data_IF_085801057475
#
_entry.id   IF_085801057475
#
_cell.length_a   1.000
_cell.length_b   1.000
_cell.length_c   1.000
_cell.angle_alpha   90.00
_cell.angle_beta   90.00
_cell.angle_gamma   90.00
#
_symmetry.space_group_name_H-M   'P 1'
#
loop_
_entity.id
_entity.type
_entity.pdbx_description
1 polymer ?
#
# COMPACT_ATOMS: atom_id res chain seq x y z
N UNK A 1 -26.01 -6.86 5.67
CA UNK A 1 -24.98 -5.68 5.43
C UNK A 1 -23.67 -6.81 5.70
N UNK A 2 -23.59 -6.36 4.42
CA UNK A 2 -22.06 -7.39 4.67
C UNK A 2 -21.32 -7.06 5.47
N UNK A 3 -20.90 -8.21 6.32
CA UNK A 3 -19.79 -8.03 7.19
C UNK A 3 -18.51 -7.17 6.52
N UNK A 4 -18.20 -6.11 6.76
CA UNK A 4 -16.68 -5.29 6.94
C UNK A 4 -15.67 -6.11 7.73
N UNK A 5 -15.93 -7.28 8.55
CA UNK A 5 -15.54 -8.00 9.09
C UNK A 5 -14.33 -8.85 8.24
N UNK A 6 -14.61 -9.05 7.11
CA UNK A 6 -14.09 -9.59 6.26
C UNK A 6 -13.11 -8.95 5.33
N UNK A 7 -12.66 -7.65 5.51
CA UNK A 7 -11.47 -6.88 5.31
C UNK A 7 -10.16 -6.55 5.46
N UNK A 8 -9.60 -8.21 6.17
CA UNK A 8 -8.47 -7.91 6.83
C UNK A 8 -7.55 -8.88 4.55
N UNK A 9 -7.23 -7.96 4.58
CA UNK A 9 -6.08 -8.15 3.24
C UNK A 9 -4.78 -8.50 4.13
N UNK A 10 -3.30 -9.58 2.98
CA UNK A 10 -2.13 -9.41 3.76
C UNK A 10 -1.31 -8.20 4.39
N UNK A 11 -1.00 -8.67 5.41
CA UNK A 11 0.23 -7.47 5.86
C UNK A 11 1.28 -7.08 4.57
N UNK A 12 1.96 -5.78 4.74
CA UNK A 12 2.93 -5.59 4.02
C UNK A 12 4.32 -6.32 3.80
N UNK A 13 4.31 -7.09 3.38
CA UNK A 13 5.96 -7.94 3.44
C UNK A 13 6.70 -6.84 3.18
N UNK A 14 8.20 -7.29 3.95
CA UNK A 14 9.39 -6.88 4.37
C UNK A 14 10.06 -6.92 3.10
N UNK A 15 9.84 -7.53 2.04
CA UNK A 15 10.41 -7.34 0.95
C UNK A 15 9.78 -6.63 -0.27
N UNK A 16 8.34 -5.99 0.22
CA UNK A 16 7.59 -5.23 -0.44
C UNK A 16 7.10 -5.93 -1.91
N UNK A 17 7.14 -7.25 -2.09
CA UNK A 17 6.62 -8.18 -2.93
C UNK A 17 5.24 -7.99 -3.46
N UNK A 18 4.36 -8.10 -2.21
CA UNK A 18 3.05 -7.93 -2.30
C UNK A 18 2.47 -6.39 -2.31
N UNK A 19 3.80 -4.85 -2.59
CA UNK A 19 3.02 -3.50 -2.21
C UNK A 19 2.22 -3.06 -2.84
N UNK A 20 2.02 -3.64 -4.29
CA UNK A 20 1.23 -3.32 -5.40
C UNK A 20 -0.11 -3.49 -5.10
N UNK A 21 -0.50 -4.55 -4.62
CA UNK A 21 -1.66 -5.97 -4.04
C UNK A 21 -2.22 -4.70 -2.73
N UNK A 22 -1.36 -4.54 -1.80
CA UNK A 22 -1.78 -3.97 -0.45
C UNK A 22 -1.93 -2.62 -0.41
N UNK A 23 -1.16 -2.40 -1.09
CA UNK A 23 -1.37 -0.09 -1.56
C UNK A 23 -2.93 -0.54 -1.85
N UNK A 24 -3.36 -1.02 -2.81
CA UNK A 24 -4.44 -0.87 -3.23
C UNK A 24 -5.78 -1.05 -2.45
N UNK A 25 -5.52 -2.32 -1.34
CA UNK A 25 -6.50 -2.58 -0.20
C UNK A 25 -6.33 -1.72 0.71
N UNK A 26 -5.63 -1.46 1.10
CA UNK A 26 -5.20 -0.32 1.89
C UNK A 26 -5.92 1.19 1.62
N UNK A 27 -5.98 1.72 0.09
CA UNK A 27 -6.28 2.89 -0.45
C UNK A 27 -8.02 2.12 -0.35
N UNK A 28 -8.67 1.59 -0.88
CA UNK A 28 -9.58 1.00 -0.79
C UNK A 28 -10.33 1.07 0.77
N UNK A 29 -9.51 0.47 1.41
CA UNK A 29 -10.17 0.39 3.17
C UNK A 29 -11.07 1.50 3.16
N UNK A 30 -9.34 2.63 2.95
CA UNK A 30 -9.64 4.14 4.08
C UNK A 30 -10.74 5.09 2.98
N UNK A 31 -10.89 4.53 1.88
CA UNK A 31 -11.58 5.23 1.22
C UNK A 31 -13.36 4.79 1.51
N UNK A 32 -13.18 3.53 1.67
CA UNK A 32 -14.83 2.70 2.34
C UNK A 32 -15.04 3.07 3.88
N UNK A 33 -13.87 3.44 4.55
CA UNK A 33 -13.91 3.99 6.15
C UNK A 33 -14.42 5.56 5.70
N UNK A 34 -14.36 6.29 5.13
CA UNK A 34 -14.41 7.88 4.72
C UNK A 34 -13.25 8.55 5.33
N UNK A 35 -11.61 7.46 5.07
CA UNK A 35 -10.97 7.95 5.45
C UNK A 35 -9.69 8.55 4.27
N UNK A 36 -9.64 7.89 3.35
CA UNK A 36 -9.42 8.26 2.24
C UNK A 36 -8.46 10.04 1.76
N UNK A 37 -8.83 10.57 2.52
CA UNK A 37 -8.15 11.92 2.53
C UNK A 37 -6.93 12.25 3.42
N UNK A 38 -6.72 11.37 4.48
CA UNK A 38 -5.91 11.37 5.46
C UNK A 38 -4.66 11.31 5.04
N UNK A 39 -3.99 10.26 3.98
CA UNK A 39 -2.81 9.60 3.08
C UNK A 39 -2.62 11.07 2.06
N UNK A 40 -3.71 11.80 1.58
CA UNK A 40 -3.76 12.45 0.27
C UNK A 40 -3.32 14.04 0.86
N UNK A 41 -4.08 14.71 1.84
CA UNK A 41 -4.16 15.96 2.16
C UNK A 41 -4.09 15.78 3.88
N UNK A 42 -3.16 15.84 4.17
CA UNK A 42 -3.06 15.96 5.85
C UNK A 42 -3.60 17.11 6.57
N UNK A 43 -3.44 18.32 5.51
CA UNK A 43 -3.93 19.50 6.39
C UNK A 43 -5.57 19.77 6.61
N UNK A 44 -6.51 18.82 6.47
CA UNK A 44 -7.85 19.52 6.14
C UNK A 44 -8.87 18.24 7.13
N UNK A 45 -7.55 17.26 7.98
CA UNK A 45 -8.18 16.18 8.21
C UNK A 45 -7.90 15.99 9.77
N UNK A 46 -9.35 15.59 10.51
CA UNK A 46 -9.01 15.88 12.12
C UNK A 46 -8.00 14.95 12.76
N UNK A 47 -7.82 15.02 14.24
CA UNK A 47 -6.33 14.46 14.89
C UNK A 47 -6.98 13.11 15.16
N UNK A 48 -8.25 12.40 15.02
CA UNK A 48 -8.97 11.54 15.31
C UNK A 48 -8.63 10.05 14.35
N UNK A 49 -9.47 11.31 13.00
CA UNK A 49 -9.27 10.61 11.48
C UNK A 49 -7.43 9.71 11.26
N UNK A 50 -6.12 10.70 11.56
CA UNK A 50 -5.56 10.44 11.62
C UNK A 50 -4.73 9.25 12.42
N UNK A 51 -5.07 9.19 13.77
CA UNK A 51 -4.60 8.27 14.46
C UNK A 51 -5.57 6.82 14.47
N UNK A 52 -6.94 7.17 14.17
CA UNK A 52 -7.61 5.78 13.35
C UNK A 52 -6.91 5.15 12.37
N UNK A 53 -6.35 5.92 11.13
CA UNK A 53 -5.93 5.76 10.05
C UNK A 53 -4.12 5.45 10.14
N UNK A 54 -3.34 5.94 11.14
CA UNK A 54 -2.05 5.56 11.28
C UNK A 54 -2.12 4.02 12.23
N UNK A 55 -2.96 3.61 13.06
CA UNK A 55 -3.51 2.44 13.67
C UNK A 55 -3.76 1.42 12.57
N UNK A 56 -4.68 1.83 11.72
CA UNK A 56 -4.73 0.92 10.70
C UNK A 56 -3.40 0.83 9.93
N UNK A 57 -3.09 1.13 9.37
CA UNK A 57 -1.73 1.44 8.72
C UNK A 57 -0.86 0.37 9.43
N UNK A 58 -0.61 0.72 10.33
CA UNK A 58 0.56 -0.64 11.40
C UNK A 58 0.03 -1.48 11.13
N UNK A 59 -1.16 -1.79 11.77
CA UNK A 59 -1.70 -3.06 12.00
C UNK A 59 -1.45 -3.65 10.53
N UNK A 60 -1.43 -3.53 9.48
CA UNK A 60 -1.46 -4.29 8.30
C UNK A 60 0.25 -4.20 7.69
N UNK A 61 1.35 -3.93 8.28
CA UNK A 61 2.66 -4.08 8.11
C UNK A 61 3.27 -5.58 8.62
N UNK A 62 4.56 -5.45 8.09
CA UNK A 62 5.08 -6.99 8.48
C UNK A 62 5.72 -6.17 9.78
N UNK A 63 6.34 -7.13 11.16
CA UNK A 63 6.47 -6.36 12.41
C UNK A 63 8.06 -5.64 12.64
N UNK A 64 8.99 -5.93 11.37
CA UNK A 64 10.02 -5.25 11.14
C UNK A 64 9.60 -3.91 11.02
N UNK A 65 8.93 -3.77 9.91
CA UNK A 65 8.00 -2.06 9.24
C UNK A 65 7.93 -1.93 10.54
N UNK A 66 6.89 -2.51 10.79
CA UNK A 66 6.12 -1.18 12.33
C UNK A 66 7.29 -0.86 13.55
N UNK A 67 8.22 -1.43 13.72
CA UNK A 67 9.44 -1.52 14.41
C UNK A 67 10.32 -0.48 13.28
N UNK A 68 10.78 -0.18 12.32
CA UNK A 68 11.23 0.87 11.36
C UNK A 68 10.64 2.23 11.55
N UNK A 69 9.31 2.09 11.40
CA UNK A 69 8.46 3.12 11.23
C UNK A 69 7.43 3.64 12.72
N UNK A 70 8.28 3.24 14.13
CA UNK A 70 7.67 3.46 15.26
C UNK A 70 7.21 4.87 15.41
N UNK A 71 8.04 5.81 15.19
CA UNK A 71 8.34 7.11 15.16
C UNK A 71 7.35 8.08 14.71
N UNK A 72 7.22 7.36 13.25
CA UNK A 72 6.01 8.23 12.29
C UNK A 72 4.47 8.34 13.03
N UNK A 73 4.51 9.60 13.04
CA UNK A 73 3.47 9.86 13.77
C UNK A 73 1.88 10.14 12.82
N UNK A 74 2.29 10.70 11.56
CA UNK A 74 1.55 10.99 10.49
C UNK A 74 1.25 9.97 9.70
N UNK A 75 -0.11 9.90 9.22
CA UNK A 75 -0.62 8.85 8.43
C UNK A 75 0.47 9.17 7.14
N UNK A 76 -0.11 10.23 6.51
CA UNK A 76 0.56 10.20 4.98
C UNK A 76 2.17 10.60 5.34
N UNK A 77 2.88 10.73 6.16
CA UNK A 77 4.01 10.07 5.98
C UNK A 77 4.91 8.87 6.27
N UNK A 78 3.92 8.12 6.72
CA UNK A 78 3.68 6.91 6.42
C UNK A 78 3.41 5.73 5.01
N UNK A 79 2.87 6.83 4.72
CA UNK A 79 1.93 6.07 3.35
C UNK A 79 3.09 7.06 2.63
N UNK A 80 3.83 8.05 2.54
CA UNK A 80 4.49 8.35 1.31
C UNK A 80 6.04 7.92 1.30
N UNK A 81 6.52 7.16 3.00
CA UNK A 81 7.74 6.39 2.97
C UNK A 81 7.55 5.48 2.30
N UNK A 82 6.42 4.22 2.63
CA UNK A 82 6.62 3.06 2.30
C UNK A 82 6.44 3.16 0.28
N UNK A 83 5.83 3.94 0.29
CA UNK A 83 5.55 4.41 -1.16
C UNK A 83 6.68 4.86 -1.94
N UNK A 84 7.70 5.62 -1.77
CA UNK A 84 9.17 5.61 -1.83
C UNK A 84 10.03 4.52 -1.72
N UNK A 85 10.09 4.17 -0.98
CA UNK A 85 10.59 2.97 -0.19
C UNK A 85 10.45 1.31 -1.58
N UNK A 86 9.58 1.18 -2.05
CA UNK A 86 8.41 -0.03 -2.60
C UNK A 86 8.18 0.49 -4.30
N UNK A 87 8.04 1.85 -4.68
CA UNK A 87 7.83 2.50 -5.96
C UNK A 87 8.62 1.75 -7.12
N UNK A 88 9.60 1.47 -6.53
CA UNK A 88 10.86 0.66 -7.66
C UNK A 88 10.18 -0.78 -8.15
N UNK A 89 9.31 -0.94 -7.09
CA UNK A 89 8.91 -2.86 -7.71
C UNK A 89 7.62 -2.28 -9.19
N UNK A 90 7.61 -1.06 -9.04
CA UNK A 90 6.67 -0.81 -9.82
C UNK A 90 7.13 -0.50 -11.71
N UNK A 91 8.74 -0.33 -11.71
CA UNK A 91 9.16 -0.07 -12.40
C UNK A 91 9.87 -1.50 -13.01
N UNK A 92 10.09 -2.59 -11.46
CA UNK A 92 10.14 -3.61 -12.11
C UNK A 92 9.52 -5.15 -12.63
N UNK A 93 8.35 -4.64 -12.40
CA UNK A 93 7.26 -5.37 -12.47
C UNK A 93 6.84 -5.13 -14.22
N UNK A 94 6.79 -3.37 -14.24
CA UNK A 94 6.60 -2.96 -15.90
C UNK A 94 7.42 -3.48 -16.90
N UNK A 95 9.05 -3.31 -16.48
CA UNK A 95 10.28 -3.78 -17.22
C UNK A 95 10.11 -5.73 -17.49
N UNK A 96 9.34 -6.22 -16.53
CA UNK A 96 9.53 -7.75 -16.15
C UNK A 96 8.22 -7.69 -17.27
N UNK A 97 6.90 -7.34 -17.15
CA UNK A 97 5.77 -7.66 -18.13
C UNK A 97 6.00 -7.57 -19.62
N UNK A 98 6.80 -5.87 -19.77
CA UNK A 98 7.47 -5.42 -21.31
C UNK A 98 8.35 -7.11 -21.82
N UNK A 99 9.45 -7.37 -20.92
CA UNK A 99 9.94 -8.48 -21.68
C UNK A 99 9.14 -9.95 -21.71
N UNK A 100 8.19 -9.97 -21.12
CA UNK A 100 7.09 -11.93 -21.37
C UNK A 100 6.63 -11.08 -22.65
N UNK A 101 6.04 -9.93 -22.42
CA UNK A 101 4.86 -9.52 -23.85
C UNK A 101 6.14 -9.48 -25.05
N UNK A 102 7.57 -9.12 -25.14
CA UNK A 102 8.26 -9.05 -26.27
C UNK A 102 8.58 -10.74 -26.47
N UNK A 103 8.74 -11.54 -25.92
CA UNK A 103 9.23 -13.09 -26.22
C UNK A 103 7.46 -13.86 -26.49
N UNK A 104 6.84 -13.32 -25.77
CA UNK A 104 5.44 -14.22 -26.37
C UNK A 104 5.18 -13.47 -28.27
N UNK A 105 5.52 -11.92 -28.48
CA UNK A 105 5.56 -11.95 -30.14
C UNK A 105 6.59 -12.83 -30.40
N UNK A 106 7.32 -12.88 -30.08
CA UNK A 106 8.78 -13.68 -30.75
C UNK A 106 8.15 -15.25 -30.72
N UNK A 107 7.87 -15.74 -29.81
CA UNK A 107 7.46 -16.82 -30.16
C UNK A 107 6.14 -17.27 -30.88
N UNK A 108 5.12 -16.22 -31.58
CA UNK A 108 4.05 -16.06 -32.66
C UNK A 108 5.07 -16.08 -34.11
N UNK A 109 5.94 -15.46 -33.67
CA UNK A 109 6.84 -15.28 -35.56
C UNK A 109 7.52 -16.21 -35.75
N UNK A 110 7.88 -17.92 -35.08
CA UNK A 110 7.76 -19.16 -35.16
C UNK A 110 7.42 -19.94 -35.62
#
# INVERSE_FOLDING_TARGET
MANLAKLEFEALDISGRNYLSWALDAEMHLDAMGLGDTIKSPQAVSGQDKAKDIIFLRHHLHDNLKTEYLTVKDPADLWKNLKERYDHLKMVILQKARYEWMLLRLQDFM
#
